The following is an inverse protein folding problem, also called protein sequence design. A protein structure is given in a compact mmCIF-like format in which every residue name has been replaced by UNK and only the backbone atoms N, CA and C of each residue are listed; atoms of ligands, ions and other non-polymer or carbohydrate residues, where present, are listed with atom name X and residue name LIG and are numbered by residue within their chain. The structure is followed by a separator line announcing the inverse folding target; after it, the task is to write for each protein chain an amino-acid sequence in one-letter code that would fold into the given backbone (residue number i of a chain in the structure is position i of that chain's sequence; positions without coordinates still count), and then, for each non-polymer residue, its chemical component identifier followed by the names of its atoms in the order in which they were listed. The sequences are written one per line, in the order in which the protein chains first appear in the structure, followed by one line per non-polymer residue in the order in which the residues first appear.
data_IF_124230171229
#
_entry.id   IF_124230171229
#
_cell.length_a   1.000
_cell.length_b   1.000
_cell.length_c   1.000
_cell.angle_alpha   90.00
_cell.angle_beta   90.00
_cell.angle_gamma   90.00
#
_symmetry.space_group_name_H-M   'P 1'
#
loop_
_entity.id
_entity.type
_entity.pdbx_description
1 polymer ?
#
# COMPACT_ATOMS: atom_id res chain seq x y z
N UNK A 1 -5.75 6.27 -10.10
CA UNK A 1 -4.80 5.69 -9.37
C UNK A 1 -4.73 6.25 -8.02
N UNK A 2 -5.33 4.68 -7.17
CA UNK A 2 -5.86 5.41 -5.60
C UNK A 2 -4.73 4.47 -5.32
N UNK A 3 -3.84 5.35 -4.04
CA UNK A 3 -2.42 4.56 -3.56
C UNK A 3 -3.09 4.31 -2.09
N UNK A 4 -2.95 3.51 -1.37
CA UNK A 4 -2.59 3.96 0.16
C UNK A 4 -1.56 3.02 0.42
N UNK A 5 -0.04 3.66 0.99
CA UNK A 5 0.47 2.76 1.96
C UNK A 5 0.32 3.02 3.31
N UNK A 6 1.51 2.60 3.99
CA UNK A 6 1.38 2.21 5.35
C UNK A 6 1.20 3.55 6.35
N UNK A 7 1.54 4.79 5.19
CA UNK A 7 1.21 5.94 6.21
C UNK A 7 0.25 6.02 6.30
N UNK A 8 -1.04 5.98 5.22
CA UNK A 8 -2.31 6.54 5.41
C UNK A 8 -3.64 5.45 6.56
N UNK A 9 -2.67 4.29 6.23
CA UNK A 9 -2.98 3.09 7.46
C UNK A 9 -2.51 3.25 8.96
N UNK A 10 -1.92 4.26 8.74
CA UNK A 10 -1.13 4.60 10.49
C UNK A 10 -0.22 3.07 11.13
N UNK A 11 0.17 2.69 9.94
CA UNK A 11 1.37 1.67 10.37
C UNK A 11 2.80 2.17 11.03
N UNK A 12 3.05 1.07 11.82
CA UNK A 12 4.41 1.22 12.64
C UNK A 12 5.63 1.13 11.63
N UNK A 13 6.38 1.82 11.38
CA UNK A 13 7.68 1.61 10.49
C UNK A 13 8.58 1.91 11.24
N UNK A 14 9.80 1.08 11.76
CA UNK A 14 10.65 1.31 12.56
C UNK A 14 11.60 2.49 12.34
N UNK A 15 12.18 2.69 13.04
CA UNK A 15 12.92 4.16 13.03
C UNK A 15 14.65 4.26 12.10
N UNK A 16 15.10 2.84 11.80
CA UNK A 16 15.86 2.23 11.40
C UNK A 16 16.11 0.83 11.23
N UNK A 17 17.11 -0.07 10.24
CA UNK A 17 16.82 -0.83 9.71
C UNK A 17 18.07 -1.09 9.05
N UNK A 18 19.59 -1.64 9.48
CA UNK A 18 20.70 -2.26 9.47
C UNK A 18 20.91 -3.28 7.86
N UNK A 19 21.64 -2.28 6.95
CA UNK A 19 21.65 -3.55 5.49
C UNK A 19 22.01 -5.10 5.80
N UNK A 20 20.92 -5.60 4.93
CA UNK A 20 20.66 -6.74 4.97
C UNK A 20 19.56 -7.69 6.08
N UNK A 21 18.77 -6.11 5.70
CA UNK A 21 17.93 -6.61 6.72
C UNK A 21 16.79 -7.23 6.02
N UNK A 22 15.74 -8.22 6.03
CA UNK A 22 14.54 -8.35 5.25
C UNK A 22 13.50 -8.27 5.62
N UNK A 23 12.80 -7.18 4.89
CA UNK A 23 11.39 -6.64 5.14
C UNK A 23 10.16 -7.23 4.24
N UNK A 24 8.85 -7.80 5.37
CA UNK A 24 8.08 -8.56 4.49
C UNK A 24 6.54 -7.61 5.32
N UNK A 25 6.08 -7.61 4.30
CA UNK A 25 4.85 -6.97 4.12
C UNK A 25 3.67 -7.72 3.85
N UNK A 26 2.27 -7.49 4.69
CA UNK A 26 1.34 -7.73 4.42
C UNK A 26 0.28 -6.74 4.48
N UNK A 27 -0.27 -6.20 3.08
CA UNK A 27 -1.85 -5.36 2.69
C UNK A 27 -2.41 -6.16 2.35
N UNK A 28 -3.68 -5.95 3.04
CA UNK A 28 -5.33 -6.17 2.88
C UNK A 28 -5.67 -5.03 2.37
N UNK A 29 -6.33 -5.31 1.28
CA UNK A 29 -7.34 -4.33 0.33
C UNK A 29 -8.65 -4.89 -0.09
N UNK A 30 -9.72 -4.37 0.89
CA UNK A 30 -10.88 -4.75 0.33
C UNK A 30 -11.69 -3.45 -1.32
N UNK A 31 -11.48 -4.29 -2.47
CA UNK A 31 -11.54 -3.23 -3.82
C UNK A 31 -13.03 -4.12 -4.35
N UNK A 32 -13.95 -2.75 -4.15
CA UNK A 32 -14.86 -2.49 -4.87
C UNK A 32 -15.11 -2.32 -6.13
N UNK A 33 -14.53 -3.10 -7.41
CA UNK A 33 -14.32 -2.63 -8.57
C UNK A 33 -15.11 -2.93 -9.74
N UNK A 34 -15.15 -2.43 -10.68
CA UNK A 34 -16.22 -2.77 -11.80
C UNK A 34 -15.53 -3.34 -12.21
N UNK A 35 -15.97 -3.73 -13.93
CA UNK A 35 -15.30 -5.13 -14.84
C UNK A 35 -14.17 -4.05 -15.40
N UNK A 36 -13.50 -4.57 -16.14
CA UNK A 36 -12.13 -4.51 -17.04
C UNK A 36 -11.25 -5.21 -15.45
N UNK A 37 -9.76 -4.34 -16.13
CA UNK A 37 -8.75 -4.75 -16.29
C UNK A 37 -7.63 -3.60 -15.61
N UNK A 38 -7.62 -4.32 -14.27
CA UNK A 38 -6.27 -3.28 -13.34
C UNK A 38 -5.16 -4.00 -13.07
N UNK A 39 -4.41 -2.98 -12.99
CA UNK A 39 -2.80 -3.31 -12.64
C UNK A 39 -2.45 -2.88 -11.17
N UNK A 40 -1.46 -3.44 -10.44
CA UNK A 40 -1.06 -2.86 -8.97
C UNK A 40 0.12 -2.85 -9.24
N UNK A 41 0.72 -1.46 -8.84
CA UNK A 41 2.53 -0.84 -8.40
C UNK A 41 3.01 -1.32 -6.86
N UNK A 42 3.30 -2.20 -6.26
CA UNK A 42 4.35 -1.68 -5.55
C UNK A 42 5.37 -1.13 -5.16
N UNK A 43 6.21 -0.41 -4.04
CA UNK A 43 7.24 0.15 -3.92
C UNK A 43 7.47 0.58 -2.11
N UNK A 44 8.70 0.59 -2.56
CA UNK A 44 9.25 0.71 -0.99
C UNK A 44 9.96 1.63 -0.94
N UNK A 45 9.24 3.14 0.60
CA UNK A 45 10.12 3.97 0.51
C UNK A 45 10.28 4.29 1.90
N UNK A 46 11.58 5.43 2.35
CA UNK A 46 11.62 6.18 3.64
C UNK A 46 11.37 7.46 3.81
N UNK A 47 11.12 7.60 4.84
CA UNK A 47 11.06 9.05 5.44
C UNK A 47 11.56 9.06 6.50
N UNK A 48 12.34 10.70 6.93
CA UNK A 48 13.20 10.46 7.87
C UNK A 48 12.50 10.42 9.44
N UNK A 49 12.53 9.99 10.89
CA UNK A 49 11.91 9.74 11.74
C UNK A 49 11.16 11.19 12.45
N UNK A 50 11.78 12.32 11.98
CA UNK A 50 10.85 13.62 13.05
C UNK A 50 9.71 13.97 11.87
N UNK A 51 9.78 13.84 10.60
CA UNK A 51 8.85 13.86 10.23
C UNK A 51 7.91 12.84 10.19
N UNK A 52 8.25 11.78 10.00
CA UNK A 52 6.93 10.62 10.46
C UNK A 52 6.65 11.10 11.63
N UNK A 53 7.11 11.24 12.75
CA UNK A 53 6.40 11.94 14.10
C UNK A 53 5.27 12.91 13.98
N UNK A 54 5.80 13.53 12.76
CA UNK A 54 4.97 14.97 13.05
C UNK A 54 3.85 14.73 11.73
N UNK A 55 4.30 13.51 10.93
CA UNK A 55 3.32 13.59 9.52
C UNK A 55 1.47 14.43 9.84
N UNK A 56 0.79 14.09 10.72
CA UNK A 56 0.01 14.60 11.00
C UNK A 56 -0.44 16.04 11.10
N UNK A 57 0.31 16.43 11.12
CA UNK A 57 0.51 18.39 11.11
C UNK A 57 1.15 18.46 9.54
N UNK A 58 1.43 18.22 8.78
CA UNK A 58 2.31 18.19 7.56
C UNK A 58 1.07 18.61 6.12
N UNK A 59 1.50 19.05 5.15
CA UNK A 59 0.28 18.97 3.85
C UNK A 59 0.82 17.80 3.59
N UNK A 60 0.24 17.29 2.59
CA UNK A 60 0.29 16.20 1.55
C UNK A 60 1.38 16.52 1.30
N UNK A 61 1.39 17.64 0.15
CA UNK A 61 2.89 17.87 -0.56
C UNK A 61 3.98 18.32 0.20
N UNK A 62 3.91 18.65 1.29
CA UNK A 62 5.19 18.53 2.23
C UNK A 62 5.53 17.37 2.88
N UNK A 63 4.72 16.60 3.29
CA UNK A 63 4.82 15.27 3.73
C UNK A 63 5.66 14.44 2.23
N UNK A 64 5.09 14.51 1.71
CA UNK A 64 5.28 13.79 0.01
C UNK A 64 6.88 14.09 -0.58
N UNK A 65 6.99 15.49 -0.07
CA UNK A 65 8.03 15.51 -0.65
C UNK A 65 9.59 15.27 0.50
N UNK A 66 9.07 15.00 1.39
CA UNK A 66 10.77 13.95 2.23
C UNK A 66 10.23 12.89 2.44
N UNK A 67 9.53 12.13 1.17
CA UNK A 67 9.49 10.46 1.11
C UNK A 67 10.67 10.15 0.20
N UNK A 68 11.30 9.12 0.22
CA UNK A 68 12.59 8.79 -0.59
C UNK A 68 12.00 7.14 -1.20
N UNK A 69 12.09 7.41 -2.49
CA UNK A 69 11.73 6.23 -2.77
C UNK A 69 13.12 5.47 -2.77
N UNK A 70 13.00 4.34 -2.50
CA UNK A 70 14.05 3.05 -2.39
C UNK A 70 13.95 2.63 -3.46
N UNK A 71 13.09 1.70 -3.61
CA UNK A 71 12.39 0.55 -4.72
C UNK A 71 11.17 1.16 -5.49
N UNK A 72 10.97 0.69 -6.88
CA UNK A 72 9.38 0.60 -7.51
C UNK A 72 9.11 -0.32 -8.35
N UNK A 73 8.18 -1.44 -8.22
CA UNK A 73 7.68 -2.42 -9.44
C UNK A 73 6.31 -1.84 -10.04
N UNK A 74 6.72 -1.20 -11.18
CA UNK A 74 5.18 -0.73 -11.38
C UNK A 74 4.12 -1.51 -12.60
N UNK A 75 4.56 -2.65 -12.19
CA UNK A 75 3.95 -3.96 -12.95
C UNK A 75 3.86 -4.76 -11.86
N UNK A 76 3.14 -4.54 -10.83
CA UNK A 76 3.13 -5.86 -9.86
C UNK A 76 2.23 -7.50 -10.03
N UNK A 77 1.34 -7.00 -10.67
CA UNK A 77 0.53 -7.50 -11.30
C UNK A 77 -0.53 -6.94 -12.01
N UNK A 78 -1.82 -7.96 -12.02
CA UNK A 78 -2.83 -7.72 -13.39
C UNK A 78 -4.07 -8.39 -12.67
N UNK A 79 -5.18 -7.81 -12.66
CA UNK A 79 -6.45 -8.28 -11.85
C UNK A 79 -7.37 -7.83 -12.52
N UNK A 80 -8.22 -9.15 -13.75
CA UNK A 80 -9.60 -8.81 -14.41
C UNK A 80 -10.68 -9.22 -14.03
N UNK A 81 -11.56 -8.03 -13.52
CA UNK A 81 -12.86 -8.32 -13.17
C UNK A 81 -13.72 -8.56 -14.52
N UNK A 82 -14.42 -9.71 -14.67
CA UNK A 82 -15.45 -10.19 -15.12
C UNK A 82 -16.71 -10.48 -14.74
N UNK A 83 -17.67 -10.69 -15.41
CA UNK A 83 -19.18 -10.86 -14.92
C UNK A 83 -19.59 -12.08 -14.05
N UNK A 84 -20.14 -11.55 -13.43
CA UNK A 84 -20.74 -12.99 -12.49
C UNK A 84 -21.44 -14.00 -12.96
N UNK A 85 -21.10 -15.01 -12.82
CA UNK A 85 -21.52 -16.43 -13.81
C UNK A 85 -22.99 -16.76 -12.74
N UNK A 86 -23.10 -16.18 -11.47
CA UNK A 86 -24.57 -16.73 -10.87
C UNK A 86 -25.99 -15.95 -11.03
N UNK A 87 -26.90 -16.59 -11.72
CA UNK A 87 -27.83 -16.32 -12.09
C UNK A 87 -29.11 -15.93 -11.08
N UNK A 88 -28.58 -15.40 -10.20
CA UNK A 88 -29.56 -14.76 -8.59
C UNK A 88 -28.94 -13.32 -8.01
N UNK A 89 -29.55 -12.52 -8.62
CA UNK A 89 -29.38 -11.13 -8.10
C UNK A 89 -28.97 -10.31 -9.28
N UNK A 90 -28.40 -9.01 -9.14
CA UNK A 90 -27.99 -8.18 -9.85
C UNK A 90 -26.25 -8.40 -10.67
N UNK A 91 -26.21 -8.53 -11.72
CA UNK A 91 -25.05 -8.82 -12.72
C UNK A 91 -23.66 -7.56 -12.13
N UNK A 92 -24.04 -6.81 -11.96
CA UNK A 92 -23.62 -5.61 -11.17
C UNK A 92 -23.36 -5.65 -9.71
N UNK A 93 -22.88 -5.03 -8.77
CA UNK A 93 -22.73 -4.96 -7.68
C UNK A 93 -22.28 -3.45 -6.78
N UNK A 94 -21.66 -2.82 -7.90
CA UNK A 94 -21.26 -1.59 -7.52
C UNK A 94 -21.08 -0.62 -8.73
N UNK A 95 -20.44 0.48 -8.82
CA UNK A 95 -20.76 1.08 -9.78
C UNK A 95 -18.73 1.55 -10.13
N UNK A 96 -18.27 0.94 -9.01
CA UNK A 96 -16.65 1.67 -9.42
C UNK A 96 -16.41 2.57 -8.46
N UNK A 97 -16.32 2.66 -6.81
CA UNK A 97 -15.85 3.45 -6.57
C UNK A 97 -14.74 2.82 -5.17
N UNK A 98 -13.65 2.78 -4.73
CA UNK A 98 -12.58 2.17 -3.55
C UNK A 98 -12.22 3.35 -3.18
N UNK A 99 -12.74 3.26 -1.52
CA UNK A 99 -11.72 3.92 -0.47
C UNK A 99 -10.68 2.86 0.18
N UNK A 100 -10.64 2.04 -0.71
CA UNK A 100 -9.31 1.03 -0.31
C UNK A 100 -9.25 0.77 0.90
N UNK A 101 -10.81 0.65 2.03
CA UNK A 101 -10.47 0.12 3.34
C UNK A 101 -9.45 -1.10 3.45
N UNK A 102 -9.02 -1.14 4.66
CA UNK A 102 -7.72 -2.57 4.85
C UNK A 102 -7.08 -2.22 5.94
N UNK A 103 -6.08 -3.24 6.07
CA UNK A 103 -4.81 -2.91 7.26
C UNK A 103 -3.21 -3.53 6.56
N UNK A 104 -2.43 -2.88 7.04
CA UNK A 104 -1.16 -2.93 6.64
C UNK A 104 -0.26 -3.09 7.85
N UNK A 105 0.43 -4.76 7.49
CA UNK A 105 1.76 -4.95 8.57
C UNK A 105 2.54 -5.66 8.09
N UNK A 106 3.52 -4.98 9.10
CA UNK A 106 4.96 -4.96 8.57
C UNK A 106 6.07 -6.38 9.54
N UNK A 107 6.59 -7.40 9.25
CA UNK A 107 7.79 -7.95 10.07
C UNK A 107 9.02 -7.67 9.30
N UNK A 108 10.11 -7.15 10.25
CA UNK A 108 11.38 -7.27 10.30
C UNK A 108 12.42 -8.29 10.62
N UNK A 109 12.83 -8.20 9.74
CA UNK A 109 14.04 -9.43 10.16
C UNK A 109 15.65 -8.65 10.23
N UNK A 110 16.47 -8.70 11.05
CA UNK A 110 17.43 -8.16 11.07
C UNK A 110 18.43 -9.48 10.98
N UNK A 111 19.82 -9.69 10.34
CA UNK A 111 20.77 -10.48 10.16
C UNK A 111 21.73 -9.93 11.54
N UNK A 112 21.05 -10.53 12.41
CA UNK A 112 22.49 -10.45 13.64
C UNK A 112 23.55 -10.86 12.94
N UNK A 113 24.45 -10.34 12.84
CA UNK A 113 26.24 -10.59 12.48
C UNK A 113 27.06 -10.54 13.95
N UNK A 114 27.19 -12.20 14.40
CA UNK A 114 28.05 -11.81 15.75
C UNK A 114 29.38 -11.37 14.80
#
# INVERSE_FOLDING_TARGET
MHGKGSLEYGGNAPDFLPAGSIIRCRQHVELKLELGDYSYELGLASIDPESYKKMSRLSHEELFARVIRICHLPRAGVITIGWRSAREGSQLTHHGVADLPGKFDFEFETNSSD
#
